data_IF_015920861065
#
_entry.id   IF_015920861065
#
_cell.length_a   1.000
_cell.length_b   1.000
_cell.length_c   1.000
_cell.angle_alpha   90.00
_cell.angle_beta   90.00
_cell.angle_gamma   90.00
#
_symmetry.space_group_name_H-M   'P 1'
#
loop_
_entity.id
_entity.type
_entity.pdbx_description
1 polymer ?
#
# COMPACT_ATOMS: atom_id res chain seq x y z
N UNK A 1 14.66 44.29 -6.74
CA UNK A 1 14.07 45.57 -7.25
C UNK A 1 14.54 47.32 -7.26
N UNK A 2 14.93 48.24 -7.56
CA UNK A 2 15.42 49.58 -7.38
C UNK A 2 14.10 50.36 -6.63
N UNK A 3 14.35 51.19 -5.92
CA UNK A 3 12.90 52.00 -4.73
C UNK A 3 12.53 52.86 -6.17
N UNK A 4 12.75 53.22 -7.39
CA UNK A 4 12.13 53.82 -8.70
C UNK A 4 10.93 52.89 -8.93
N UNK A 5 11.50 51.78 -9.43
CA UNK A 5 10.79 50.12 -9.85
C UNK A 5 9.57 50.39 -8.78
N UNK A 6 9.78 50.32 -7.15
CA UNK A 6 8.77 50.28 -6.59
C UNK A 6 7.74 51.05 -6.64
N UNK A 7 8.44 52.24 -6.33
CA UNK A 7 7.38 53.70 -6.50
C UNK A 7 6.31 53.08 -7.15
N UNK A 8 6.61 52.82 -8.83
CA UNK A 8 5.81 52.89 -9.95
C UNK A 8 4.79 51.73 -9.76
N UNK A 9 5.53 50.47 -9.08
CA UNK A 9 4.60 49.43 -8.84
C UNK A 9 3.48 49.70 -7.53
N UNK A 10 3.95 50.45 -6.46
CA UNK A 10 3.38 50.83 -5.56
C UNK A 10 1.74 51.88 -5.77
N UNK A 11 2.34 52.79 -7.07
CA UNK A 11 1.11 53.64 -8.25
C UNK A 11 0.19 52.20 -8.71
N UNK A 12 0.73 51.46 -9.49
CA UNK A 12 0.54 50.54 -10.28
C UNK A 12 -0.99 49.79 -9.39
N UNK A 13 -0.52 49.26 -7.82
CA UNK A 13 -1.17 48.39 -6.70
C UNK A 13 -2.01 49.53 -6.02
N UNK A 14 -2.03 50.85 -6.33
CA UNK A 14 -2.86 51.45 -5.25
C UNK A 14 -2.60 51.61 -4.01
N UNK A 15 -1.23 51.10 -3.53
CA UNK A 15 -0.74 51.02 -1.62
C UNK A 15 -0.95 52.17 -0.94
N UNK A 16 -1.06 52.10 -0.52
CA UNK A 16 -0.94 53.31 0.81
C UNK A 16 0.40 53.15 1.81
N UNK A 17 1.15 54.28 2.37
CA UNK A 17 2.26 54.06 3.49
C UNK A 17 1.91 53.56 4.31
N UNK A 18 0.85 53.09 4.75
CA UNK A 18 0.18 52.20 5.93
C UNK A 18 0.45 50.97 5.62
N UNK A 19 -0.09 50.45 4.49
CA UNK A 19 -0.44 48.85 4.01
C UNK A 19 0.93 48.74 3.70
N UNK A 20 1.98 49.72 3.41
CA UNK A 20 3.29 49.29 2.62
C UNK A 20 3.85 48.63 4.57
N UNK A 21 4.05 49.75 5.03
CA UNK A 21 4.50 49.36 6.22
C UNK A 21 4.11 48.03 7.20
N UNK A 22 2.80 47.93 7.28
CA UNK A 22 2.57 46.20 7.72
C UNK A 22 2.84 45.40 7.14
N UNK A 23 2.34 45.37 5.69
CA UNK A 23 3.38 44.46 5.02
C UNK A 23 4.48 43.83 4.74
N UNK A 24 5.53 44.87 4.72
CA UNK A 24 7.08 44.45 4.69
C UNK A 24 7.27 44.58 6.34
N UNK A 25 6.82 44.63 7.70
CA UNK A 25 7.23 44.85 8.64
C UNK A 25 8.35 45.87 9.27
N UNK A 26 8.35 46.78 7.94
CA UNK A 26 9.18 48.21 8.26
C UNK A 26 8.28 49.58 8.64
N UNK A 27 8.61 49.97 9.85
CA UNK A 27 7.94 51.09 10.05
C UNK A 27 7.69 52.36 9.19
N UNK A 28 6.01 52.55 9.64
CA UNK A 28 5.53 53.65 8.54
C UNK A 28 6.35 54.87 8.21
N UNK A 29 7.06 55.52 9.46
CA UNK A 29 8.19 56.82 9.35
C UNK A 29 9.42 56.14 8.16
N UNK A 30 9.70 54.67 8.55
CA UNK A 30 11.03 54.69 7.60
C UNK A 30 10.53 54.45 6.20
N UNK A 31 9.22 53.66 5.59
CA UNK A 31 8.84 53.55 4.52
C UNK A 31 8.27 54.88 3.82
N UNK A 32 7.86 55.85 4.47
CA UNK A 32 7.72 57.66 4.01
C UNK A 32 9.04 58.21 3.69
N UNK A 33 10.17 57.72 4.51
CA UNK A 33 10.95 58.30 4.25
C UNK A 33 11.85 57.81 2.83
N UNK A 34 12.09 56.52 2.63
CA UNK A 34 12.28 55.56 1.37
C UNK A 34 11.59 55.84 0.06
N UNK A 35 10.51 56.18 0.43
CA UNK A 35 9.54 56.23 -0.83
C UNK A 35 9.30 58.08 -0.90
N UNK A 36 9.31 59.02 -0.27
CA UNK A 36 9.75 60.23 -0.27
C UNK A 36 10.77 60.86 -0.97
N UNK A 37 11.96 59.80 -0.91
CA UNK A 37 13.54 60.29 -1.22
C UNK A 37 14.18 61.02 -0.32
N UNK A 38 13.87 60.57 1.03
CA UNK A 38 14.55 61.69 2.11
C UNK A 38 15.84 60.74 2.92
N UNK A 39 16.10 59.28 2.27
CA UNK A 39 17.03 58.40 2.34
C UNK A 39 17.35 58.07 1.41
N UNK A 40 18.75 58.75 0.81
CA UNK A 40 19.84 58.36 -0.09
C UNK A 40 20.36 56.75 -0.63
N UNK A 41 20.44 56.20 0.63
CA UNK A 41 20.99 54.80 0.29
C UNK A 41 20.67 54.09 2.16
N UNK A 42 18.74 53.31 1.82
CA UNK A 42 18.40 52.84 2.96
C UNK A 42 19.59 51.58 3.15
N UNK A 43 19.23 50.66 4.05
CA UNK A 43 19.47 49.76 4.76
C UNK A 43 19.26 48.47 3.69
N UNK A 44 20.12 47.82 3.55
CA UNK A 44 19.96 46.49 2.54
C UNK A 44 18.65 45.54 3.08
N UNK A 45 18.71 45.39 4.15
CA UNK A 45 17.55 44.51 4.70
C UNK A 45 16.11 45.44 4.47
N UNK A 46 16.32 46.38 4.64
CA UNK A 46 14.79 47.57 4.84
C UNK A 46 14.47 47.35 3.49
N UNK A 47 15.46 47.29 1.96
CA UNK A 47 15.05 47.45 0.68
C UNK A 47 14.72 45.99 0.45
N UNK A 48 15.15 44.76 1.20
CA UNK A 48 14.69 43.67 0.84
C UNK A 48 13.49 43.31 1.34
N UNK A 49 13.08 43.77 2.53
CA UNK A 49 11.52 43.37 3.31
C UNK A 49 10.60 44.33 2.50
N UNK A 50 10.85 45.47 1.99
CA UNK A 50 10.01 46.63 0.67
C UNK A 50 10.10 45.49 -0.80
N UNK A 51 10.89 45.16 -1.33
CA UNK A 51 11.07 44.73 -2.91
C UNK A 51 10.00 43.83 -2.39
N UNK A 52 9.92 42.65 -0.97
CA UNK A 52 8.92 41.44 -1.10
C UNK A 52 7.28 41.74 -1.45
N UNK A 53 7.12 43.28 -0.84
CA UNK A 53 5.60 43.80 -0.60
C UNK A 53 5.13 43.79 -2.65
N UNK A 54 6.19 43.96 -3.31
CA UNK A 54 6.04 44.58 -4.46
C UNK A 54 6.05 43.37 -5.54
N UNK A 55 6.58 42.20 -5.25
CA UNK A 55 6.92 41.06 -5.92
C UNK A 55 5.34 40.55 -6.55
N UNK A 56 4.97 40.39 -7.42
CA UNK A 56 3.99 39.90 -8.47
C UNK A 56 4.06 38.15 -7.79
N UNK A 57 2.93 37.47 -6.98
CA UNK A 57 2.58 36.20 -6.87
C UNK A 57 1.44 36.63 -8.37
N UNK A 58 1.88 35.39 -9.12
CA UNK A 58 0.96 34.83 -10.58
C UNK A 58 -0.42 34.85 -9.98
N UNK A 59 -1.35 34.66 -11.19
CA UNK A 59 -2.62 35.32 -10.92
C UNK A 59 -3.28 34.10 -10.35
N UNK A 60 -3.85 33.96 -8.95
CA UNK A 60 -4.69 33.40 -8.31
C UNK A 60 -6.07 33.87 -8.80
N UNK A 61 -6.28 32.54 -9.59
CA UNK A 61 -8.03 32.76 -10.31
C UNK A 61 -8.82 32.46 -9.00
N UNK A 62 -9.85 33.17 -8.63
CA UNK A 62 -10.51 33.14 -7.68
C UNK A 62 -12.20 32.32 -8.48
N UNK A 63 -11.85 31.32 -7.70
CA UNK A 63 -13.16 30.99 -8.27
C UNK A 63 -14.30 30.84 -6.29
N UNK A 64 -15.69 31.11 -6.52
CA UNK A 64 -15.86 31.29 -5.08
C UNK A 64 -15.66 29.69 -4.15
N UNK A 65 -15.82 30.10 -3.21
CA UNK A 65 -15.65 29.35 -1.65
C UNK A 65 -16.66 28.47 -1.94
N UNK A 66 -16.35 27.90 -2.52
CA UNK A 66 -17.07 25.67 -2.51
C UNK A 66 -16.16 25.46 -1.23
N UNK A 67 -16.85 25.70 0.04
CA UNK A 67 -15.98 24.85 1.04
C UNK A 67 -17.09 24.23 2.00
N UNK A 68 -17.58 22.92 2.35
CA UNK A 68 -16.13 22.25 2.52
C UNK A 68 -15.24 21.01 2.08
N UNK A 69 -16.18 20.38 0.81
CA UNK A 69 -15.95 19.60 0.31
C UNK A 69 -14.43 18.87 -0.02
N UNK A 70 -13.78 19.93 -0.41
CA UNK A 70 -12.00 19.64 -0.78
C UNK A 70 -11.14 19.78 0.46
N UNK A 71 -11.42 20.36 1.64
CA UNK A 71 -10.43 20.68 3.10
C UNK A 71 -10.75 19.16 4.03
N UNK A 72 -11.56 18.17 3.41
CA UNK A 72 -11.58 16.64 3.79
C UNK A 72 -10.37 15.96 2.93
N UNK A 73 -10.52 16.48 1.92
CA UNK A 73 -9.98 15.54 1.13
C UNK A 73 -8.25 15.54 1.04
N UNK A 74 -7.96 16.44 1.67
CA UNK A 74 -6.32 16.72 1.83
C UNK A 74 -5.72 16.75 3.50
N UNK A 75 -6.55 15.97 4.69
CA UNK A 75 -5.97 15.47 5.65
C UNK A 75 -5.51 13.72 4.82
N UNK A 76 -4.14 13.92 5.07
CA UNK A 76 -2.96 12.70 5.15
C UNK A 76 -3.74 11.47 5.98
N UNK A 77 -4.67 10.62 5.11
CA UNK A 77 -5.30 9.67 5.82
C UNK A 77 -3.99 8.73 6.47
N UNK A 78 -4.46 8.19 7.92
CA UNK A 78 -3.79 7.81 9.05
C UNK A 78 -3.94 6.33 8.74
N UNK A 79 -2.82 5.34 9.18
CA UNK A 79 -3.09 3.84 8.80
C UNK A 79 -4.47 3.81 9.74
N UNK A 80 -5.37 2.66 8.63
CA UNK A 80 -6.58 2.63 9.66
C UNK A 80 -8.05 3.44 9.25
N UNK A 81 -7.18 4.06 8.11
CA UNK A 81 -8.16 5.58 7.87
C UNK A 81 -8.31 5.19 6.32
N UNK A 82 -7.38 3.90 5.38
CA UNK A 82 -7.62 3.63 4.36
C UNK A 82 -8.96 2.72 3.76
N UNK A 83 -9.15 3.15 2.51
CA UNK A 83 -10.00 1.96 2.06
C UNK A 83 -9.80 1.50 0.48
N UNK A 84 -10.65 0.48 0.23
CA UNK A 84 -10.15 -0.34 -1.03
C UNK A 84 -10.56 1.12 -2.45
N UNK A 85 -11.53 2.03 -2.43
CA UNK A 85 -10.98 2.96 -3.24
C UNK A 85 -9.16 4.07 -3.36
N UNK A 86 -8.80 4.06 -1.99
CA UNK A 86 -7.36 4.55 -1.73
C UNK A 86 -6.69 3.59 -2.66
N UNK A 87 -6.50 2.17 -1.73
CA UNK A 87 -5.82 1.63 -2.51
C UNK A 87 -6.01 0.59 -3.78
N UNK A 88 -7.26 0.93 -4.65
CA UNK A 88 -6.93 1.25 -6.06
C UNK A 88 -6.58 2.06 -6.80
N UNK A 89 -6.59 3.33 -6.02
CA UNK A 89 -5.89 4.75 -6.50
C UNK A 89 -4.33 5.28 -6.08
N UNK A 90 -3.99 3.70 -5.50
CA UNK A 90 -1.96 3.82 -5.74
C UNK A 90 -1.40 3.87 -6.91
N UNK A 91 -0.53 4.33 -7.17
CA UNK A 91 0.53 3.72 -8.32
C UNK A 91 0.50 2.47 -8.71
N UNK A 92 0.57 2.49 -9.57
CA UNK A 92 0.67 0.96 -10.46
C UNK A 92 2.34 -0.13 -9.64
N UNK A 93 3.16 1.01 -9.87
CA UNK A 93 5.09 0.45 -9.43
C UNK A 93 4.59 0.26 -7.79
N UNK A 94 3.73 0.75 -6.58
CA UNK A 94 3.26 0.66 -5.46
C UNK A 94 2.54 -0.49 -5.06
N UNK A 95 3.65 -1.63 -4.94
CA UNK A 95 2.67 -2.94 -4.55
C UNK A 95 2.78 -3.06 -3.29
N UNK A 96 1.38 -3.21 -2.62
CA UNK A 96 0.52 -2.90 -1.14
C UNK A 96 -0.16 -4.21 -0.61
N UNK A 97 -0.46 -4.09 0.33
CA UNK A 97 -1.72 -4.72 1.13
C UNK A 97 -2.14 -4.00 1.53
N UNK A 98 -3.95 -3.62 1.57
CA UNK A 98 -4.81 -3.47 2.59
C UNK A 98 -5.00 -4.20 3.64
N UNK A 99 -5.10 -4.04 4.87
CA UNK A 99 -6.05 -4.74 6.18
C UNK A 99 -6.13 -4.00 7.04
N UNK A 100 -7.35 -3.91 7.40
CA UNK A 100 -8.33 -2.81 8.08
C UNK A 100 -8.20 -1.47 8.18
N UNK A 101 -8.01 -1.37 6.61
CA UNK A 101 -7.52 0.26 6.69
C UNK A 101 -6.11 0.52 6.67
N UNK A 102 -5.50 -0.49 6.53
CA UNK A 102 -4.07 -0.15 7.28
C UNK A 102 -3.00 -0.57 5.58
N UNK A 103 -2.21 0.10 5.16
CA UNK A 103 -1.58 0.00 4.25
C UNK A 103 -0.14 -0.34 4.24
N UNK A 104 0.45 -1.80 3.87
CA UNK A 104 1.45 -2.89 4.57
C UNK A 104 2.22 -2.61 2.93
N UNK A 105 3.91 -2.60 2.64
CA UNK A 105 4.31 -2.85 1.96
C UNK A 105 4.96 -3.88 1.59
N UNK A 106 4.80 -4.56 0.39
CA UNK A 106 5.32 -5.68 -0.02
C UNK A 106 7.22 -5.35 -0.92
N UNK A 107 7.65 -6.36 -0.11
CA UNK A 107 8.67 -6.14 -0.57
C UNK A 107 8.31 -6.90 -2.26
N UNK A 108 9.38 -7.02 -2.81
CA UNK A 108 9.32 -8.36 -4.39
C UNK A 108 9.77 -9.29 -3.63
N UNK A 109 9.14 -10.33 -4.13
CA UNK A 109 9.15 -11.93 -3.56
C UNK A 109 10.95 -12.10 -4.18
N UNK A 110 11.44 -13.05 -3.23
CA UNK A 110 12.67 -14.22 -3.70
C UNK A 110 12.54 -14.72 -5.13
N UNK A 111 13.68 -15.40 -5.71
CA UNK A 111 13.35 -15.89 -6.76
C UNK A 111 12.86 -17.60 -6.03
N UNK A 112 13.71 -17.98 -4.93
CA UNK A 112 13.50 -19.15 -4.08
C UNK A 112 11.48 -19.28 -3.95
N UNK A 113 10.81 -18.08 -3.26
CA UNK A 113 10.10 -17.77 -2.75
C UNK A 113 8.95 -17.92 -4.19
N UNK A 114 9.45 -17.47 -4.93
CA UNK A 114 8.73 -17.61 -6.47
C UNK A 114 8.66 -18.95 -7.15
N UNK A 115 9.67 -19.88 -6.92
CA UNK A 115 9.53 -20.97 -7.46
C UNK A 115 9.10 -22.00 -6.27
N UNK A 116 9.08 -21.79 -5.17
CA UNK A 116 8.12 -22.37 -4.31
C UNK A 116 6.57 -22.32 -4.92
N UNK A 117 5.99 -20.96 -4.57
CA UNK A 117 4.78 -20.82 -5.10
C UNK A 117 4.08 -21.83 -5.77
N UNK A 118 5.23 -21.18 -7.25
CA UNK A 118 4.89 -22.12 -8.42
C UNK A 118 4.60 -23.74 -8.51
N UNK A 119 5.62 -24.35 -7.86
CA UNK A 119 5.42 -25.58 -7.66
C UNK A 119 4.26 -26.35 -6.72
N UNK A 120 3.64 -25.23 -5.46
CA UNK A 120 2.40 -25.70 -4.81
C UNK A 120 1.75 -25.31 -5.68
N UNK A 121 1.09 -24.48 -6.75
CA UNK A 121 0.24 -23.99 -7.31
C UNK A 121 0.34 -25.45 -8.62
N UNK A 122 1.65 -25.70 -8.93
CA UNK A 122 1.42 -26.63 -10.44
C UNK A 122 0.67 -27.97 -9.45
N UNK A 123 1.09 -28.24 -8.03
CA UNK A 123 0.32 -29.44 -7.52
C UNK A 123 -1.07 -29.34 -7.75
N UNK A 124 -1.32 -28.35 -7.02
CA UNK A 124 -2.91 -27.92 -6.57
C UNK A 124 -3.96 -28.18 -7.81
N UNK A 125 -2.92 -27.26 -9.57
CA UNK A 125 -3.67 -27.56 -10.70
C UNK A 125 -3.84 -28.91 -11.01
N UNK A 126 -3.00 -29.32 -10.68
CA UNK A 126 -2.84 -30.78 -11.36
C UNK A 126 -3.76 -32.39 -11.38
N UNK A 127 -3.54 -31.54 -9.40
CA UNK A 127 -4.42 -32.61 -8.87
C UNK A 127 -6.53 -32.11 -9.06
N UNK A 128 -6.20 -30.98 -9.28
CA UNK A 128 -7.85 -30.49 -9.44
C UNK A 128 -8.63 -30.64 -10.68
N UNK A 129 -7.33 -30.89 -12.20
CA UNK A 129 -7.48 -31.02 -13.61
C UNK A 129 -7.87 -32.66 -13.31
N UNK A 130 -7.12 -33.01 -12.67
CA UNK A 130 -7.05 -35.03 -12.97
C UNK A 130 -8.28 -35.24 -12.37
N UNK A 131 -8.99 -34.91 -11.20
CA UNK A 131 -10.22 -35.06 -10.17
C UNK A 131 -11.45 -34.46 -11.41
N UNK A 132 -11.51 -33.59 -12.16
CA UNK A 132 -12.39 -32.94 -13.20
C UNK A 132 -12.96 -31.98 -11.84
N UNK A 133 -12.53 -31.52 -10.86
CA UNK A 133 -12.72 -30.66 -10.02
C UNK A 133 -13.03 -28.95 -10.44
N UNK A 134 -14.06 -28.54 -9.35
CA UNK A 134 -14.55 -27.31 -10.15
C UNK A 134 -14.20 -26.14 -8.91
N UNK A 135 -12.97 -26.44 -8.48
CA UNK A 135 -12.06 -25.15 -8.04
C UNK A 135 -11.12 -25.04 -8.65
N UNK A 136 -11.17 -23.26 -8.67
CA UNK A 136 -9.71 -22.54 -9.58
C UNK A 136 -8.54 -22.52 -8.22
N UNK A 137 -7.82 -22.97 -8.73
CA UNK A 137 -6.25 -22.26 -8.35
C UNK A 137 -5.93 -21.40 -8.88
N UNK A 138 -4.53 -20.68 -7.77
CA UNK A 138 -4.73 -19.26 -8.34
C UNK A 138 -3.20 -18.52 -7.82
N UNK A 139 -2.18 -18.14 -8.65
CA UNK A 139 -0.87 -18.16 -8.19
C UNK A 139 -0.91 -16.29 -8.17
N UNK A 140 -0.05 -15.79 -7.17
CA UNK A 140 -0.22 -14.19 -6.98
C UNK A 140 0.55 -13.42 -8.61
N UNK A 141 0.40 -12.53 -9.01
CA UNK A 141 -0.81 -11.69 -7.79
C UNK A 141 -1.95 -11.94 -8.30
N UNK A 142 -2.79 -11.89 -7.43
CA UNK A 142 -4.07 -11.59 -7.30
C UNK A 142 -5.12 -10.64 -6.29
N UNK A 143 -5.63 -9.82 -6.24
CA UNK A 143 -6.24 -8.70 -5.35
C UNK A 143 -7.78 -9.63 -4.57
N UNK A 144 -7.32 -10.17 -3.45
CA UNK A 144 -8.36 -10.58 -2.80
C UNK A 144 -9.43 -9.63 -1.47
N UNK A 145 -10.14 -8.81 -2.27
CA UNK A 145 -10.75 -8.07 -1.05
C UNK A 145 -11.96 -8.90 0.31
N UNK A 146 -11.25 -9.36 1.35
CA UNK A 146 -11.07 -10.67 1.77
C UNK A 146 -12.76 -10.49 2.72
N UNK A 147 -12.66 -9.48 3.86
CA UNK A 147 -13.89 -9.28 4.66
C UNK A 147 -15.45 -9.14 3.46
N UNK A 148 -14.87 -8.77 2.10
CA UNK A 148 -16.58 -8.07 1.41
C UNK A 148 -16.41 -6.63 1.89
N UNK A 149 -15.67 -5.76 2.46
CA UNK A 149 -15.81 -4.76 2.74
C UNK A 149 -15.17 -3.87 2.25
N UNK A 150 -14.90 -2.39 2.50
CA UNK A 150 -13.98 -1.31 2.11
C UNK A 150 -13.02 -0.91 2.47
N UNK A 151 -12.17 -2.28 3.19
CA UNK A 151 -10.97 -1.71 4.18
C UNK A 151 -9.89 -2.86 4.21
N UNK A 152 -10.25 -4.17 3.68
CA UNK A 152 -9.28 -5.26 3.63
C UNK A 152 -8.75 -5.63 1.73
N UNK A 153 -8.07 -5.81 1.23
CA UNK A 153 -7.20 -6.69 0.17
C UNK A 153 -6.31 -7.12 0.38
N UNK A 154 -6.20 -8.34 -0.02
CA UNK A 154 -4.88 -9.19 0.54
C UNK A 154 -4.39 -9.81 -0.81
N UNK A 155 -2.93 -10.30 -0.79
CA UNK A 155 -2.66 -10.98 -2.08
C UNK A 155 -1.48 -11.99 -2.01
N UNK A 156 -2.35 -12.84 -1.28
CA UNK A 156 -1.60 -14.35 -0.80
C UNK A 156 -1.05 -14.99 -2.20
N UNK A 157 0.12 -15.73 -1.80
CA UNK A 157 1.42 -16.25 -2.97
C UNK A 157 0.51 -17.10 -3.60
N UNK A 158 -0.54 -18.13 -2.75
CA UNK A 158 -1.44 -19.21 -3.50
C UNK A 158 -2.57 -19.45 -3.02
N UNK A 159 -3.40 -19.41 -3.72
CA UNK A 159 -5.30 -19.42 -3.14
C UNK A 159 -6.21 -21.16 -4.24
N UNK A 160 -6.91 -21.36 -3.45
CA UNK A 160 -8.37 -22.26 -4.47
C UNK A 160 -8.96 -21.71 -4.38
N UNK A 161 -9.85 -21.50 -5.30
CA UNK A 161 -11.33 -20.85 -5.29
C UNK A 161 -12.65 -21.65 -5.92
N UNK A 162 -13.22 -22.22 -4.66
CA UNK A 162 -14.10 -23.43 -5.19
C UNK A 162 -15.62 -22.59 -5.58
N UNK A 163 -15.87 -21.48 -5.02
CA UNK A 163 -17.02 -20.39 -5.37
C UNK A 163 -16.72 -19.08 -6.62
N UNK A 164 -16.53 -19.87 -7.73
CA UNK A 164 -16.21 -19.10 -8.86
C UNK A 164 -17.12 -17.58 -9.01
N UNK A 165 -18.35 -17.39 -8.95
CA UNK A 165 -19.31 -16.30 -8.55
C UNK A 165 -18.30 -15.03 -7.74
N UNK A 166 -17.22 -15.56 -6.60
CA UNK A 166 -16.91 -14.43 -5.87
C UNK A 166 -15.69 -13.87 -6.66
N UNK A 167 -15.32 -14.31 -8.36
CA UNK A 167 -14.45 -13.85 -9.04
C UNK A 167 -14.94 -12.42 -9.67
N UNK A 168 -14.58 -11.29 -9.96
CA UNK A 168 -15.63 -10.45 -10.29
C UNK A 168 -14.16 -9.32 -11.13
N UNK A 169 -13.88 -9.78 -12.27
CA UNK A 169 -13.12 -8.86 -12.90
C UNK A 169 -11.90 -9.80 -12.85
N UNK A 170 -10.64 -9.05 -11.98
CA UNK A 170 -9.45 -9.18 -11.48
C UNK A 170 -9.28 -9.38 -10.42
N UNK A 171 -10.48 -8.98 -9.07
CA UNK A 171 -10.23 -9.60 -8.08
C UNK A 171 -11.44 -10.21 -7.53
N UNK A 172 -10.59 -11.02 -6.53
CA UNK A 172 -11.87 -11.77 -5.77
C UNK A 172 -12.25 -11.31 -4.38
N UNK A 173 -13.67 -11.13 -4.59
CA UNK A 173 -14.67 -10.92 -3.27
C UNK A 173 -14.89 -11.66 -2.16
N UNK A 174 -14.84 -11.63 -1.38
CA UNK A 174 -14.37 -12.38 0.05
C UNK A 174 -13.84 -13.33 -0.04
N UNK A 175 -13.45 -14.52 0.80
CA UNK A 175 -12.50 -15.47 1.38
C UNK A 175 -12.43 -16.67 0.18
N UNK A 176 -11.46 -17.16 -0.52
CA UNK A 176 -10.66 -17.93 -0.84
C UNK A 176 -10.73 -19.52 0.09
N UNK A 177 -10.98 -20.67 -0.45
CA UNK A 177 -11.55 -21.41 0.52
C UNK A 177 -9.95 -22.22 1.29
N UNK A 178 -8.82 -22.01 0.19
CA UNK A 178 -7.70 -23.05 0.70
C UNK A 178 -6.17 -20.94 0.34
N UNK A 179 -5.53 -21.20 1.28
CA UNK A 179 -4.13 -20.29 1.09
C UNK A 179 -2.94 -20.47 1.61
N UNK A 180 -2.14 -20.58 0.73
CA UNK A 180 -1.11 -19.72 1.11
C UNK A 180 0.17 -19.13 1.36
N UNK A 181 1.08 -18.92 2.45
CA UNK A 181 1.59 -17.67 2.36
C UNK A 181 3.03 -18.18 2.39
N UNK A 182 4.33 -18.13 1.78
CA UNK A 182 5.78 -18.24 1.51
C UNK A 182 6.53 -17.19 2.58
N UNK A 183 6.76 -17.33 3.88
CA UNK A 183 7.18 -16.64 4.72
C UNK A 183 8.32 -16.21 4.33
N UNK A 184 8.68 -14.80 4.10
CA UNK A 184 9.57 -13.99 3.82
C UNK A 184 10.24 -13.25 5.03
N UNK A 185 11.64 -12.67 5.37
CA UNK A 185 11.87 -11.92 6.60
C UNK A 185 10.51 -10.38 6.55
N UNK A 186 10.47 -10.13 5.69
CA UNK A 186 9.49 -8.73 5.31
C UNK A 186 8.11 -9.01 5.69
N UNK A 187 7.33 -10.56 5.63
CA UNK A 187 6.18 -10.59 5.51
C UNK A 187 5.85 -11.37 6.47
N UNK A 188 6.75 -12.13 7.16
CA UNK A 188 6.51 -12.91 8.59
C UNK A 188 5.35 -12.41 9.67
N UNK A 189 5.74 -11.46 10.32
CA UNK A 189 5.12 -11.04 11.10
C UNK A 189 3.78 -10.76 10.66
N UNK A 190 3.47 -10.17 9.71
CA UNK A 190 1.93 -10.25 9.40
C UNK A 190 1.54 -11.03 8.87
N UNK A 191 1.92 -12.22 8.17
CA UNK A 191 1.47 -13.57 7.72
C UNK A 191 1.38 -14.36 9.20
N UNK A 192 2.11 -14.41 10.13
CA UNK A 192 1.94 -15.55 11.05
C UNK A 192 0.89 -14.93 12.45
N UNK A 193 0.25 -13.61 12.33
CA UNK A 193 -0.57 -12.80 13.29
C UNK A 193 -1.45 -12.12 12.74
N UNK A 194 -1.82 -11.43 11.88
CA UNK A 194 -2.41 -10.25 11.27
C UNK A 194 -3.13 -11.68 10.03
N UNK A 195 -2.70 -11.75 9.28
CA UNK A 195 -3.26 -12.56 8.34
C UNK A 195 -4.21 -13.88 8.90
N UNK A 196 -2.97 -14.36 9.54
CA UNK A 196 -3.78 -15.43 10.46
C UNK A 196 -5.04 -15.38 11.30
N UNK A 197 -5.36 -14.24 11.95
CA UNK A 197 -7.01 -13.72 12.76
C UNK A 197 -7.50 -13.25 11.59
N UNK A 198 -7.18 -12.52 10.48
CA UNK A 198 -7.93 -12.19 8.83
C UNK A 198 -8.61 -13.22 8.61
N UNK A 199 -7.89 -14.52 7.86
CA UNK A 199 -8.12 -15.51 7.06
C UNK A 199 -9.15 -16.55 7.83
N UNK A 200 -9.11 -16.89 8.96
CA UNK A 200 -9.87 -17.66 9.93
C UNK A 200 -11.30 -16.81 10.06
N UNK A 201 -11.35 -15.61 10.70
CA UNK A 201 -12.43 -14.78 10.44
C UNK A 201 -13.47 -14.27 9.04
N UNK A 202 -12.76 -14.44 8.17
CA UNK A 202 -13.29 -14.27 7.03
C UNK A 202 -13.91 -15.41 6.18
N UNK A 203 -13.81 -16.58 7.03
CA UNK A 203 -13.76 -17.89 6.85
C UNK A 203 -12.68 -18.64 5.61
N UNK A 204 -11.91 -18.33 5.59
CA UNK A 204 -10.74 -19.12 4.87
C UNK A 204 -10.98 -20.87 5.26
N UNK A 205 -10.70 -21.72 4.58
CA UNK A 205 -11.06 -23.08 5.16
C UNK A 205 -9.37 -23.70 5.61
N UNK A 206 -8.54 -23.46 4.82
CA UNK A 206 -7.36 -24.25 5.33
C UNK A 206 -6.58 -23.34 4.89
N UNK A 207 -5.56 -22.68 5.94
CA UNK A 207 -4.54 -21.82 5.99
C UNK A 207 -3.07 -22.14 6.18
N UNK A 208 -1.88 -22.31 4.77
CA UNK A 208 -0.49 -22.65 5.30
C UNK A 208 -0.14 -21.40 4.97
N UNK A 209 1.58 -21.38 6.26
CA UNK A 209 2.21 -20.87 5.61
C UNK A 209 3.51 -21.55 6.22
N UNK A 210 4.36 -21.59 4.75
CA UNK A 210 5.84 -21.94 4.38
C UNK A 210 6.63 -21.69 4.89
N UNK A 211 7.73 -21.92 5.61
CA UNK A 211 9.00 -22.22 6.36
C UNK A 211 10.28 -21.87 5.40
N UNK A 212 10.68 -21.49 4.21
CA UNK A 212 11.64 -21.78 3.48
C UNK A 212 12.98 -22.46 3.85
N UNK A 213 13.06 -21.42 5.08
CA UNK A 213 14.67 -21.57 5.81
C UNK A 213 14.42 -22.25 6.67
N UNK A 214 13.33 -22.55 7.75
CA UNK A 214 13.40 -23.52 8.92
C UNK A 214 13.23 -24.83 7.80
N UNK A 215 12.57 -24.95 6.82
CA UNK A 215 11.73 -26.34 6.23
C UNK A 215 10.89 -26.70 6.86
N UNK A 216 10.06 -25.83 7.07
CA UNK A 216 8.99 -26.33 7.74
C UNK A 216 7.43 -25.69 7.29
N UNK A 217 6.49 -26.53 6.93
CA UNK A 217 5.01 -25.99 6.71
C UNK A 217 4.29 -25.93 8.62
N UNK A 218 3.61 -24.78 8.47
CA UNK A 218 2.74 -24.97 9.26
C UNK A 218 1.14 -24.56 9.16
N UNK A 219 -0.13 -25.98 9.38
CA UNK A 219 -0.94 -25.26 8.76
C UNK A 219 -2.35 -25.38 9.57
N UNK A 220 -2.88 -24.23 9.82
CA UNK A 220 -4.21 -24.02 9.91
C UNK A 220 -5.42 -24.49 9.64
N UNK A 221 -5.53 -25.33 9.40
CA UNK A 221 -6.97 -26.44 9.23
C UNK A 221 -8.35 -25.69 9.67
N UNK A 222 -8.94 -24.96 9.55
CA UNK A 222 -9.99 -24.49 10.01
C UNK A 222 -11.79 -25.28 10.11
N UNK A 223 -11.43 -25.43 9.65
CA UNK A 223 -12.74 -26.62 9.52
C UNK A 223 -12.97 -28.30 10.37
N UNK A 224 -11.79 -28.90 10.15
CA UNK A 224 -11.34 -29.91 11.09
C UNK A 224 -11.04 -29.97 12.35
N UNK A 225 -9.95 -28.77 12.55
CA UNK A 225 -8.54 -28.99 13.60
C UNK A 225 -8.80 -27.76 14.42
N UNK A 226 -8.60 -28.39 15.82
CA UNK A 226 -8.51 -27.15 16.68
C UNK A 226 -6.68 -26.50 16.92
N UNK A 227 -6.46 -27.17 16.72
CA UNK A 227 -4.65 -26.90 16.75
C UNK A 227 -4.20 -26.69 15.37
N UNK A 228 -3.06 -26.10 15.18
CA UNK A 228 -1.93 -26.01 14.11
C UNK A 228 -1.07 -27.28 14.06
N UNK A 229 -0.64 -27.97 13.07
CA UNK A 229 0.01 -28.46 12.52
C UNK A 229 0.87 -28.46 12.15
N UNK A 230 2.18 -29.20 12.45
CA UNK A 230 3.36 -28.50 12.24
C UNK A 230 4.30 -29.83 10.97
N UNK A 231 4.59 -29.81 9.94
CA UNK A 231 5.04 -30.64 8.82
C UNK A 231 6.54 -30.23 8.63
N UNK A 232 7.62 -31.31 8.42
CA UNK A 232 8.74 -30.31 7.81
C UNK A 232 8.70 -31.06 6.26
N UNK A 233 9.81 -30.88 5.76
CA UNK A 233 10.06 -30.54 4.23
C UNK A 233 9.93 -32.36 3.83
N UNK A 234 10.25 -33.01 4.89
CA UNK A 234 10.52 -34.80 4.44
C UNK A 234 9.12 -35.49 4.73
N UNK A 235 8.11 -34.48 4.77
CA UNK A 235 7.13 -34.95 4.43
C UNK A 235 6.01 -34.86 3.60
N UNK A 236 5.54 -35.20 2.77
CA UNK A 236 4.06 -34.98 2.05
C UNK A 236 3.31 -34.87 2.92
N UNK A 237 2.73 -33.61 3.03
CA UNK A 237 1.67 -32.46 3.22
C UNK A 237 0.30 -32.74 2.83
N UNK A 238 -0.58 -33.62 3.52
CA UNK A 238 -2.61 -33.32 2.72
C UNK A 238 -2.59 -32.12 2.74
N UNK A 239 -3.38 -32.10 1.84
CA UNK A 239 -4.24 -31.00 2.04
C UNK A 239 -5.60 -31.13 2.00
N UNK A 240 -6.04 -30.44 3.79
CA UNK A 240 -7.02 -30.53 3.83
C UNK A 240 -8.53 -30.42 3.09
N UNK A 241 -8.52 -29.22 2.52
CA UNK A 241 -10.00 -29.12 2.08
C UNK A 241 -10.64 -30.15 0.86
N UNK A 242 -9.38 -31.34 0.19
CA UNK A 242 -9.22 -32.09 -0.49
C UNK A 242 -9.65 -33.61 0.59
N UNK A 243 -9.96 -33.74 1.80
CA UNK A 243 -9.74 -34.75 2.86
C UNK A 243 -8.43 -35.43 2.48
N UNK A 244 -7.22 -34.62 2.11
CA UNK A 244 -6.11 -35.14 2.00
C UNK A 244 -5.50 -36.05 1.00
N UNK A 245 -6.59 -36.19 -0.14
CA UNK A 245 -6.49 -36.98 -1.70
C UNK A 245 -5.09 -35.70 -2.29
N UNK A 246 -5.36 -35.12 -1.97
CA UNK A 246 -4.08 -34.23 -3.01
C UNK A 246 -3.13 -34.03 -1.74
N UNK A 247 -2.07 -34.02 -2.56
CA UNK A 247 -0.50 -34.07 -1.32
C UNK A 247 0.28 -32.80 -1.56
N UNK A 248 1.27 -32.01 -1.18
CA UNK A 248 1.92 -31.46 -1.54
C UNK A 248 3.49 -32.16 -1.37
N UNK A 249 4.32 -32.59 -1.68
CA UNK A 249 5.60 -33.31 -1.58
C UNK A 249 6.72 -32.30 -1.72
N UNK A 250 6.85 -31.64 -0.18
CA UNK A 250 7.91 -30.53 -0.28
C UNK A 250 9.22 -31.06 -0.43
N UNK A 251 9.32 -31.61 -0.10
CA UNK A 251 10.88 -33.16 -0.30
C UNK A 251 11.13 -33.14 -1.91
N UNK A 252 9.78 -33.30 -2.54
CA UNK A 252 10.56 -33.67 -4.18
C UNK A 252 10.51 -31.94 -4.71
N UNK A 253 9.71 -31.08 -4.06
CA UNK A 253 9.73 -29.81 -4.49
C UNK A 253 11.47 -29.34 -4.03
N UNK A 254 11.71 -29.51 -3.23
CA UNK A 254 13.37 -29.12 -2.67
C UNK A 254 14.57 -29.64 -2.69
N UNK A 255 14.56 -31.35 -3.30
CA UNK A 255 15.68 -31.60 -4.19
C UNK A 255 15.64 -30.92 -5.61
N UNK A 256 14.16 -31.00 -6.21
CA UNK A 256 14.34 -30.32 -7.57
C UNK A 256 14.80 -28.84 -7.20
N UNK A 257 14.74 -27.91 -6.26
CA UNK A 257 15.48 -26.64 -6.74
C UNK A 257 16.83 -27.08 -6.04
N UNK A 258 17.06 -27.90 -5.08
CA UNK A 258 18.42 -28.45 -5.00
C UNK A 258 19.36 -28.56 -6.32
N UNK A 259 18.45 -29.47 -7.26
CA UNK A 259 19.11 -29.98 -8.18
C UNK A 259 19.47 -28.89 -9.48
N UNK A 260 19.28 -27.44 -9.15
CA UNK A 260 19.65 -25.89 -9.97
C UNK A 260 20.46 -25.31 -8.74
N UNK A 261 21.10 -25.78 -7.83
CA UNK A 261 21.87 -25.02 -6.42
C UNK A 261 21.33 -23.45 -6.08
N UNK A 262 20.23 -24.03 -5.93
CA UNK A 262 19.42 -22.65 -5.27
C UNK A 262 18.99 -22.66 -3.52
N UNK A 263 19.34 -23.95 -3.47
CA UNK A 263 18.82 -24.12 -1.80
C UNK A 263 19.84 -25.66 -1.59
N UNK A 264 20.15 -25.26 -0.10
CA UNK A 264 21.24 -25.89 0.83
C UNK A 264 20.71 -27.64 1.23
#
# INVERSE_FOLDING_TARGET
MTIEQMRERKQELGYTYEQIADLSGVPLGTVQKVFGGVTASPRYDTLRALERVFQKKEPMYVKESALPYEAEARREKRQGEYTVEDYRALPEEQRMELIDGALYDMAAPTGIHQLIGGEIYAVLRDYIRTQKGKCLPMYAPIDVQLDCDEKTIVQPDVLILCDVSKLSGNTIVGAPDFIVEILSPSTRKKDMFIKLEKYMTAGVREYWMVDVEKKKVLIYDFEHENYPILFGFDAEVPVGIFEGQCKVDFGEIYEYLRSFSLVD
#
